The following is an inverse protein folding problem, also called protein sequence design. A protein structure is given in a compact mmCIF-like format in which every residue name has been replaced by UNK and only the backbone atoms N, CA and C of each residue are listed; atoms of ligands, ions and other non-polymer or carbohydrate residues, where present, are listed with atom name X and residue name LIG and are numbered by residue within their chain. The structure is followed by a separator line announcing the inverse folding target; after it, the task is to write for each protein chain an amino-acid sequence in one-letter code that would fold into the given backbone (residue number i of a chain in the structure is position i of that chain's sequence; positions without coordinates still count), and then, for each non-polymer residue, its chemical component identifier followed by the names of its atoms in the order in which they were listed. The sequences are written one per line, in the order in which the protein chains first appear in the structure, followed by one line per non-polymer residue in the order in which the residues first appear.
data_IF_692154903194
#
_entry.id   IF_692154903194
#
_cell.length_a   1.000
_cell.length_b   1.000
_cell.length_c   1.000
_cell.angle_alpha   90.00
_cell.angle_beta   90.00
_cell.angle_gamma   90.00
#
_symmetry.space_group_name_H-M   'P 1'
#
loop_
_entity.id
_entity.type
_entity.pdbx_description
1 polymer ?
#
# COMPACT_ATOMS: atom_id res chain seq x y z
N UNK A 1 19.40 12.25 6.40
CA UNK A 1 19.59 11.09 4.92
C UNK A 1 19.78 11.98 4.04
N UNK A 2 20.56 11.17 2.55
CA UNK A 2 20.17 12.20 1.39
C UNK A 2 18.62 11.33 1.10
N UNK A 3 18.08 12.54 0.17
CA UNK A 3 16.87 12.20 0.09
C UNK A 3 16.67 11.53 -1.09
N UNK A 4 17.58 10.80 -2.05
CA UNK A 4 17.72 9.85 -2.71
C UNK A 4 17.35 8.33 -2.11
N UNK A 5 18.21 8.20 -0.41
CA UNK A 5 18.56 7.15 -0.29
C UNK A 5 16.78 6.38 1.24
N UNK A 6 16.06 8.24 1.14
CA UNK A 6 14.67 8.06 2.62
C UNK A 6 14.03 7.34 1.40
N UNK A 7 13.86 7.78 0.11
CA UNK A 7 12.61 7.29 -0.76
C UNK A 7 13.18 5.55 -1.46
N UNK A 8 14.24 4.86 -1.44
CA UNK A 8 14.77 3.37 -1.41
C UNK A 8 14.30 2.73 0.37
N UNK A 9 14.69 3.23 1.15
CA UNK A 9 14.18 2.49 2.30
C UNK A 9 12.70 2.89 1.95
N UNK A 10 11.91 3.73 2.28
CA UNK A 10 10.26 4.34 2.06
C UNK A 10 9.74 2.91 0.72
N UNK A 11 10.19 3.16 -0.18
CA UNK A 11 9.70 1.90 -1.31
C UNK A 11 10.05 0.29 -0.79
N UNK A 12 11.29 0.22 -0.25
CA UNK A 12 11.31 -1.13 0.29
C UNK A 12 10.45 -1.39 1.45
N UNK A 13 10.21 -0.84 2.66
CA UNK A 13 9.20 -0.67 3.49
C UNK A 13 7.81 -1.20 2.95
N UNK A 14 7.71 -0.14 1.85
CA UNK A 14 6.06 -0.13 1.01
C UNK A 14 6.22 -1.81 0.73
N UNK A 15 6.90 -2.41 -0.07
CA UNK A 15 6.62 -3.81 -0.53
C UNK A 15 6.85 -4.75 0.04
N UNK A 16 7.36 -4.46 1.44
CA UNK A 16 7.40 -5.57 1.91
C UNK A 16 6.39 -5.67 2.95
N UNK A 17 5.98 -4.21 3.63
CA UNK A 17 4.65 -4.30 4.62
C UNK A 17 3.37 -4.75 3.27
N UNK A 18 3.24 -4.48 1.83
CA UNK A 18 2.29 -4.91 0.91
C UNK A 18 2.30 -6.24 1.26
N UNK A 19 3.61 -6.87 0.94
CA UNK A 19 3.67 -8.36 0.82
C UNK A 19 2.88 -9.24 1.89
N UNK A 20 3.72 -8.52 3.61
CA UNK A 20 3.35 -9.27 4.63
C UNK A 20 1.70 -9.10 4.62
N UNK A 21 1.03 -7.81 4.27
CA UNK A 21 -0.96 -7.39 4.35
C UNK A 21 -0.71 -8.29 3.32
N UNK A 22 -0.47 -8.54 2.07
CA UNK A 22 -1.10 -9.53 1.23
C UNK A 22 -1.21 -11.12 1.26
N UNK A 23 -0.07 -11.51 1.76
CA UNK A 23 0.31 -12.78 2.19
C UNK A 23 -0.73 -12.95 3.55
N UNK A 24 -1.20 -12.60 4.53
CA UNK A 24 -2.04 -12.23 5.43
C UNK A 24 -3.61 -12.77 4.93
N UNK A 25 -4.03 -11.70 4.12
CA UNK A 25 -5.21 -10.93 3.86
C UNK A 25 -5.75 -12.73 2.64
N UNK A 26 -4.49 -13.32 1.83
CA UNK A 26 -4.90 -14.02 0.91
C UNK A 26 -5.26 -15.39 2.08
N UNK A 27 -4.10 -15.68 2.98
CA UNK A 27 -4.56 -17.09 3.84
C UNK A 27 -6.07 -17.21 4.73
N UNK A 28 -6.68 -15.87 4.76
CA UNK A 28 -7.62 -15.67 5.63
C UNK A 28 -8.55 -15.55 4.55
N UNK A 29 -8.49 -14.96 3.21
CA UNK A 29 -9.59 -15.14 2.45
C UNK A 29 -9.12 -16.86 1.43
N UNK A 30 -8.48 -17.35 1.69
CA UNK A 30 -8.60 -18.82 1.41
C UNK A 30 -8.62 -19.99 2.23
N UNK A 31 -9.18 -19.78 3.51
CA UNK A 31 -9.17 -19.83 4.81
C UNK A 31 -7.78 -21.06 5.07
N UNK A 32 -6.65 -20.83 4.50
CA UNK A 32 -5.32 -21.21 4.30
C UNK A 32 -5.15 -21.48 6.46
N UNK A 33 -5.27 -20.70 7.03
CA UNK A 33 -4.80 -20.79 8.66
C UNK A 33 -6.06 -20.29 9.20
N UNK A 34 -6.07 -20.66 10.56
CA UNK A 34 -7.27 -20.49 11.43
C UNK A 34 -7.67 -18.53 11.68
N UNK A 35 -8.53 -17.68 11.81
CA UNK A 35 -8.49 -16.61 11.49
C UNK A 35 -8.15 -16.50 13.00
N UNK A 36 -7.14 -15.52 13.52
CA UNK A 36 -6.75 -15.70 14.71
C UNK A 36 -6.64 -14.04 15.58
N UNK A 37 -7.25 -13.36 16.41
CA UNK A 37 -7.16 -11.89 16.59
C UNK A 37 -5.66 -11.50 16.07
N UNK A 38 -4.54 -12.21 16.53
CA UNK A 38 -3.23 -12.00 16.52
C UNK A 38 -2.80 -11.75 14.73
N UNK A 39 -3.53 -12.31 13.89
CA UNK A 39 -3.39 -12.54 11.84
C UNK A 39 -4.60 -11.36 11.86
N UNK A 40 -5.18 -11.30 12.46
CA UNK A 40 -6.03 -9.91 12.20
C UNK A 40 -5.42 -8.45 12.30
N UNK A 41 -4.89 -8.83 13.74
CA UNK A 41 -4.07 -7.67 14.19
C UNK A 41 -2.25 -6.74 13.34
N UNK A 42 -1.90 -8.04 12.66
CA UNK A 42 -0.87 -8.09 11.95
C UNK A 42 -1.12 -7.56 10.63
N UNK A 43 -2.24 -8.41 10.24
CA UNK A 43 -2.76 -7.39 8.54
C UNK A 43 -3.35 -6.18 8.99
N UNK A 44 -3.89 -5.42 10.09
CA UNK A 44 -4.17 -4.24 9.78
C UNK A 44 -3.01 -3.20 10.11
N UNK A 45 -1.96 -3.74 11.16
CA UNK A 45 -0.52 -2.89 11.12
C UNK A 45 -0.19 -3.14 9.95
N UNK A 46 0.17 -4.42 9.04
CA UNK A 46 0.79 -4.22 8.17
C UNK A 46 0.05 -3.01 6.91
N UNK A 47 -1.27 -3.08 6.66
CA UNK A 47 -1.78 -1.78 6.01
C UNK A 47 -1.85 -0.61 6.47
N UNK A 48 -1.33 -0.27 7.91
CA UNK A 48 -1.24 1.21 7.93
C UNK A 48 0.28 1.57 7.83
N UNK A 49 1.03 0.20 7.81
CA UNK A 49 2.49 0.84 7.43
C UNK A 49 2.44 0.94 5.63
N UNK A 50 1.60 -0.02 5.23
CA UNK A 50 1.42 0.53 3.58
C UNK A 50 1.04 1.82 3.05
N UNK A 51 -0.22 2.42 4.35
CA UNK A 51 -0.42 3.55 4.05
C UNK A 51 0.19 4.57 4.23
N UNK A 52 0.59 4.60 5.21
CA UNK A 52 2.23 5.28 5.52
C UNK A 52 3.47 5.69 5.04
N UNK A 53 3.74 4.87 4.22
CA UNK A 53 4.98 4.44 3.47
C UNK A 53 4.28 5.36 2.02
N UNK A 54 2.97 5.18 1.76
CA UNK A 54 2.50 5.82 0.48
C UNK A 54 2.54 6.96 0.55
N UNK A 55 1.68 7.69 1.79
CA UNK A 55 1.98 8.88 1.90
C UNK A 55 3.08 9.45 1.85
N UNK A 56 4.01 9.41 2.80
CA UNK A 56 5.18 9.38 2.46
C UNK A 56 6.12 9.66 1.48
N UNK A 57 6.03 8.55 0.80
CA UNK A 57 6.52 8.48 -0.66
C UNK A 57 5.63 9.41 -1.63
N UNK A 58 4.45 10.12 -1.12
CA UNK A 58 3.81 10.98 -2.38
C UNK A 58 4.28 12.17 -1.92
N UNK A 59 4.41 12.61 -0.59
CA UNK A 59 5.00 13.94 -0.11
C UNK A 59 6.21 13.61 -0.48
N UNK A 60 7.27 13.15 -0.49
CA UNK A 60 8.72 12.78 -1.18
C UNK A 60 8.69 13.07 -3.02
N UNK A 61 7.95 12.71 -3.02
CA UNK A 61 7.98 12.51 -4.78
C UNK A 61 7.17 14.11 -4.85
N UNK A 62 6.45 14.65 -4.83
CA UNK A 62 6.28 15.94 -4.52
C UNK A 62 6.98 17.29 -4.55
N UNK A 63 8.33 16.92 -3.87
CA UNK A 63 9.12 18.04 -3.24
C UNK A 63 10.11 17.44 -4.21
N UNK A 64 10.38 16.38 -5.10
CA UNK A 64 11.35 16.00 -5.55
C UNK A 64 10.84 16.36 -7.50
N UNK A 65 9.53 16.45 -7.90
CA UNK A 65 9.50 16.16 -9.15
C UNK A 65 8.18 16.86 -9.17
N UNK A 66 7.61 17.70 -9.29
CA UNK A 66 6.14 18.52 -9.51
C UNK A 66 5.47 17.68 -10.47
N UNK A 67 4.17 17.37 -9.57
CA UNK A 67 3.51 16.32 -10.80
C UNK A 67 3.36 14.48 -10.54
N UNK A 68 5.14 13.79 -10.09
CA UNK A 68 4.97 12.86 -10.14
C UNK A 68 4.32 12.10 -8.81
N UNK A 69 3.65 12.91 -7.73
CA UNK A 69 3.09 13.11 -6.75
C UNK A 69 1.86 12.19 -6.88
N UNK A 70 1.18 12.34 -8.19
CA UNK A 70 -0.35 12.63 -8.11
C UNK A 70 -0.72 10.87 -8.41
N UNK A 71 -0.05 9.76 -8.93
CA UNK A 71 -0.45 8.32 -9.23
C UNK A 71 -0.25 8.16 -7.47
N UNK A 72 0.66 8.60 -6.44
CA UNK A 72 0.88 7.70 -4.92
C UNK A 72 -0.14 8.50 -4.52
N UNK A 73 -0.65 9.66 -4.74
CA UNK A 73 -1.95 10.00 -3.42
C UNK A 73 -2.96 9.62 -3.91
N UNK A 74 -3.54 9.47 -4.93
CA UNK A 74 -4.96 8.32 -5.65
C UNK A 74 -4.43 6.85 -5.07
N UNK A 75 -3.33 6.43 -5.03
CA UNK A 75 -3.18 4.91 -4.18
C UNK A 75 -3.36 4.73 -3.29
N UNK A 76 -2.65 5.65 -2.08
CA UNK A 76 -2.86 6.12 -0.63
C UNK A 76 -4.18 6.19 -0.59
N UNK A 77 -5.21 6.89 -1.59
CA UNK A 77 -6.56 7.05 -0.94
C UNK A 77 -7.64 5.87 -1.53
N UNK A 78 -6.85 4.91 -2.48
CA UNK A 78 -7.51 3.82 -2.50
C UNK A 78 -7.30 2.89 -1.65
N UNK A 79 -6.42 3.20 -0.82
CA UNK A 79 -5.73 2.18 0.32
C UNK A 79 -6.84 2.13 1.62
N UNK A 80 -6.79 3.76 1.59
CA UNK A 80 -7.73 4.25 2.59
C UNK A 80 -9.04 4.02 2.80
N UNK A 81 -10.11 3.88 1.46
CA UNK A 81 -11.08 3.65 1.23
C UNK A 81 -11.55 1.99 0.75
N UNK A 82 -10.21 0.92 1.08
CA UNK A 82 -10.27 0.15 0.69
C UNK A 82 -10.11 -0.66 1.76
N UNK A 83 -9.34 0.17 2.94
CA UNK A 83 -8.95 -0.20 4.96
C UNK A 83 -10.34 -0.08 5.33
N UNK A 84 -11.23 1.39 5.24
CA UNK A 84 -12.63 1.87 5.78
C UNK A 84 -13.47 0.61 5.21
N UNK A 85 -13.75 0.44 4.35
CA UNK A 85 -14.38 -0.75 3.34
C UNK A 85 -14.44 -2.33 4.14
N UNK A 86 -12.64 -2.69 4.52
CA UNK A 86 -13.14 -3.65 5.47
C UNK A 86 -13.08 -3.71 6.95
N UNK A 87 -12.69 -2.28 7.30
CA UNK A 87 -12.96 -2.65 8.84
C UNK A 87 -14.38 -2.29 9.75
N UNK A 88 -15.31 -1.93 8.39
CA UNK A 88 -16.68 -1.58 8.90
C UNK A 88 -17.58 -2.48 7.77
N UNK A 89 -17.47 -3.28 7.22
CA UNK A 89 -18.30 -3.76 6.60
C UNK A 89 -18.20 -5.35 6.54
N UNK A 90 -17.39 -5.68 8.02
CA UNK A 90 -17.07 -7.08 8.40
C UNK A 90 -17.02 -8.17 7.13
N UNK A 91 -15.89 -8.04 6.13
CA UNK A 91 -15.49 -8.98 5.34
C UNK A 91 -15.48 -10.85 5.81
N UNK A 92 -16.91 -10.77 6.26
CA UNK A 92 -17.00 -12.27 6.09
C UNK A 92 -17.52 -13.17 5.07
N UNK A 93 -17.67 -12.56 4.02
CA UNK A 93 -17.55 -13.10 2.67
C UNK A 93 -16.65 -13.15 1.03
N UNK A 94 -16.74 -13.87 1.02
CA UNK A 94 -15.62 -13.96 -0.25
C UNK A 94 -15.64 -12.72 -1.42
N UNK A 95 -16.66 -12.40 -1.16
CA UNK A 95 -16.89 -11.12 -2.67
C UNK A 95 -16.13 -10.16 -2.07
N UNK A 96 -16.31 -9.41 -0.78
CA UNK A 96 -15.89 -8.41 -0.19
C UNK A 96 -14.40 -8.58 -0.17
N UNK A 97 -14.15 -9.59 0.27
CA UNK A 97 -12.57 -10.00 0.12
C UNK A 97 -11.56 -9.73 -0.87
N UNK A 98 -12.10 -10.49 -1.87
CA UNK A 98 -12.43 -10.49 -3.23
C UNK A 98 -11.92 -8.68 -4.17
N UNK A 99 -13.11 -8.31 -3.48
CA UNK A 99 -13.01 -6.67 -3.65
C UNK A 99 -11.93 -5.88 -3.49
N UNK A 100 -11.61 -6.24 -2.01
CA UNK A 100 -10.72 -5.16 -1.39
C UNK A 100 -9.38 -6.02 -1.78
N UNK A 101 -9.04 -7.18 -1.72
CA UNK A 101 -7.62 -7.36 -2.57
C UNK A 101 -7.74 -6.90 -3.86
N UNK A 102 -8.79 -7.02 -4.85
CA UNK A 102 -8.67 -6.15 -6.44
C UNK A 102 -8.29 -4.99 -5.93
N UNK A 103 -8.86 -4.18 -4.97
CA UNK A 103 -8.64 -2.63 -4.93
C UNK A 103 -7.31 -2.17 -4.40
N UNK A 104 -6.38 -3.06 -3.55
CA UNK A 104 -5.25 -2.84 -3.01
C UNK A 104 -4.19 -3.64 -3.78
N UNK A 105 -4.68 -4.51 -5.13
CA UNK A 105 -3.74 -4.64 -6.29
C UNK A 105 -3.62 -3.28 -6.93
N UNK A 106 -4.74 -3.08 -7.52
CA UNK A 106 -4.71 -1.73 -8.51
C UNK A 106 -3.95 -0.45 -7.53
N UNK A 107 -4.00 -0.32 -6.32
CA UNK A 107 -3.69 0.85 -5.15
C UNK A 107 -1.68 0.20 -5.44
N UNK A 108 -1.44 -0.65 -5.15
CA UNK A 108 0.00 -0.96 -5.46
C UNK A 108 0.71 -0.72 -6.71
N UNK A 109 -0.59 -1.05 -7.50
CA UNK A 109 0.10 -0.75 -9.64
C UNK A 109 0.47 0.57 -9.49
N UNK A 110 -0.53 1.06 -8.83
CA UNK A 110 -0.20 2.82 -8.98
C UNK A 110 0.53 3.63 -8.34
N UNK A 111 0.99 2.84 -7.51
CA UNK A 111 1.79 3.44 -6.22
C UNK A 111 3.51 3.42 -7.10
N UNK A 112 3.41 1.95 -7.64
CA UNK A 112 4.65 1.25 -8.17
C UNK A 112 5.17 2.28 -9.34
N UNK A 113 4.04 2.24 -10.14
CA UNK A 113 4.21 3.76 -11.62
C UNK A 113 4.48 5.15 -10.53
N UNK A 114 3.90 5.58 -9.60
CA UNK A 114 4.47 6.73 -9.34
C UNK A 114 5.89 7.08 -8.76
N UNK A 115 5.96 5.78 -8.04
CA UNK A 115 7.53 5.68 -7.76
C UNK A 115 8.52 5.73 -9.19
N UNK A 116 7.96 4.94 -10.20
CA UNK A 116 8.83 4.71 -11.43
C UNK A 116 8.83 6.22 -12.04
N UNK A 117 8.19 6.71 -12.01
CA UNK A 117 7.93 8.24 -12.56
C UNK A 117 9.04 8.90 -11.42
N UNK A 118 8.65 9.20 -10.31
CA UNK A 118 8.96 10.15 -9.52
C UNK A 118 11.25 9.69 -9.38
N UNK A 119 11.10 8.44 -9.85
CA UNK A 119 12.87 8.27 -10.13
C UNK A 119 13.03 8.15 -11.15
N UNK A 120 12.82 8.63 -12.52
CA UNK A 120 12.82 8.92 -13.51
C UNK A 120 13.02 10.12 -13.74
N UNK A 121 11.99 10.95 -13.38
CA UNK A 121 12.45 12.47 -13.26
C UNK A 121 13.49 12.98 -12.36
N UNK A 122 13.75 12.32 -11.27
CA UNK A 122 15.08 12.97 -10.48
C UNK A 122 16.30 12.57 -11.13
N UNK A 123 16.57 11.76 -11.89
CA UNK A 123 17.73 11.29 -12.68
C UNK A 123 18.00 12.44 -14.21
N UNK A 124 16.74 12.89 -14.64
CA UNK A 124 17.05 13.68 -15.32
C UNK A 124 17.05 15.38 -14.99
N UNK A 125 17.12 15.48 -14.01
CA UNK A 125 17.70 16.79 -13.50
C UNK A 125 19.06 16.16 -12.71
#
# INVERSE_FOLDING_TARGET
MKPVQSMKFTTMLLRTAFLLALLLGLGDLFKIWAETPVLVDAHIIAGLLVLGSMWTLAVQAGKVASGAGGPLWVAGFVVLVGAVIALFMRISGNLWGILHLVLMLIAMGMAEMGIARSKRKATVR
#
